data_IF_270109057461
#
_entry.id   IF_270109057461
#
_cell.length_a   1.000
_cell.length_b   1.000
_cell.length_c   1.000
_cell.angle_alpha   90.00
_cell.angle_beta   90.00
_cell.angle_gamma   90.00
#
_symmetry.space_group_name_H-M   'P 1'
#
loop_
_entity.id
_entity.type
_entity.pdbx_description
1 polymer ?
#
# COMPACT_ATOMS: atom_id res chain seq x y z
N UNK A 1 36.75 -17.29 14.99
CA UNK A 1 35.52 -17.88 14.79
C UNK A 1 35.01 -16.37 14.74
N UNK A 2 34.75 -15.84 13.67
CA UNK A 2 33.78 -14.38 13.67
C UNK A 2 32.40 -15.00 13.73
N UNK A 3 31.36 -13.74 14.19
CA UNK A 3 30.57 -13.81 14.28
C UNK A 3 29.74 -14.40 13.10
N UNK A 4 30.15 -13.63 11.42
CA UNK A 4 29.91 -14.46 10.25
C UNK A 4 30.06 -15.54 10.26
N UNK A 5 31.29 -16.07 10.54
CA UNK A 5 31.74 -17.60 10.55
C UNK A 5 30.51 -18.46 10.84
N UNK A 6 30.51 -18.08 12.11
CA UNK A 6 29.38 -19.00 13.03
C UNK A 6 27.92 -19.11 12.49
N UNK A 7 27.27 -17.90 11.73
CA UNK A 7 26.19 -17.70 11.17
C UNK A 7 26.22 -18.59 10.05
N UNK A 8 27.48 -18.56 9.10
CA UNK A 8 27.58 -19.34 8.05
C UNK A 8 27.52 -20.76 7.87
N UNK A 9 27.86 -21.06 9.30
CA UNK A 9 28.07 -22.50 9.54
C UNK A 9 26.83 -23.13 9.72
N UNK A 10 26.18 -21.73 10.72
CA UNK A 10 24.72 -22.56 10.50
C UNK A 10 23.73 -22.70 9.72
N UNK A 11 24.18 -21.24 8.74
CA UNK A 11 22.97 -21.50 7.72
C UNK A 11 23.61 -22.22 6.68
N UNK A 12 24.65 -23.01 6.43
CA UNK A 12 25.01 -24.06 6.00
C UNK A 12 24.67 -25.28 6.61
N UNK A 13 24.12 -25.36 7.74
CA UNK A 13 23.46 -27.11 8.50
C UNK A 13 22.24 -26.51 8.85
N UNK A 14 21.59 -25.80 8.02
CA UNK A 14 20.56 -24.68 7.95
C UNK A 14 19.63 -25.90 6.85
N UNK A 15 20.44 -25.33 5.50
CA UNK A 15 20.43 -25.77 4.40
C UNK A 15 20.58 -27.44 4.56
N UNK A 16 21.58 -28.11 4.44
CA UNK A 16 21.77 -29.25 4.73
C UNK A 16 20.15 -29.73 5.83
N UNK A 17 20.14 -29.24 6.79
CA UNK A 17 19.21 -30.33 7.76
C UNK A 17 17.71 -30.02 6.96
N UNK A 18 17.65 -28.99 6.36
CA UNK A 18 16.21 -29.08 5.58
C UNK A 18 15.40 -30.33 5.03
N UNK A 19 16.64 -30.43 4.42
CA UNK A 19 16.09 -31.38 3.09
C UNK A 19 15.65 -32.84 3.97
N UNK A 20 16.61 -33.01 5.14
CA UNK A 20 16.38 -34.12 5.98
C UNK A 20 15.60 -34.52 7.36
N UNK A 21 15.53 -33.15 8.14
CA UNK A 21 14.86 -33.08 9.27
C UNK A 21 13.80 -32.01 9.56
N UNK A 22 12.62 -31.47 9.52
CA UNK A 22 11.95 -30.49 9.80
C UNK A 22 12.08 -29.76 11.08
N UNK A 23 12.34 -31.14 12.27
CA UNK A 23 12.44 -30.41 13.62
C UNK A 23 13.49 -30.00 13.74
N UNK A 24 14.95 -30.36 13.66
CA UNK A 24 16.04 -29.84 13.78
C UNK A 24 15.85 -28.36 13.39
N UNK A 25 15.35 -28.34 11.84
CA UNK A 25 15.73 -27.16 10.75
C UNK A 25 14.99 -26.33 11.46
N UNK A 26 13.68 -26.45 12.48
CA UNK A 26 13.23 -25.46 13.13
C UNK A 26 13.94 -24.86 14.87
N UNK A 27 14.65 -25.99 15.11
CA UNK A 27 15.55 -25.49 16.24
C UNK A 27 16.35 -24.20 15.78
N UNK A 28 17.37 -25.24 14.93
CA UNK A 28 18.43 -23.92 14.06
C UNK A 28 17.65 -22.84 13.89
N UNK A 29 16.60 -22.54 13.22
CA UNK A 29 16.00 -21.74 12.77
C UNK A 29 15.74 -20.51 14.12
N UNK A 30 15.49 -21.18 15.11
CA UNK A 30 15.01 -20.24 16.04
C UNK A 30 16.24 -19.66 17.04
N UNK A 31 17.29 -20.77 16.86
CA UNK A 31 18.72 -20.05 17.44
C UNK A 31 19.19 -19.39 16.64
N UNK A 32 19.27 -19.21 14.92
CA UNK A 32 19.22 -18.25 14.51
C UNK A 32 18.50 -17.16 14.53
N UNK A 33 17.19 -17.17 14.73
CA UNK A 33 16.48 -15.84 15.19
C UNK A 33 16.63 -15.01 16.62
N UNK A 34 17.32 -16.08 17.52
CA UNK A 34 17.58 -15.66 18.90
C UNK A 34 18.80 -15.01 19.24
N UNK A 35 20.02 -15.43 17.96
CA UNK A 35 21.40 -14.66 17.72
C UNK A 35 21.13 -13.63 16.58
N UNK A 36 20.17 -13.63 15.56
CA UNK A 36 19.82 -12.11 15.53
C UNK A 36 18.72 -11.25 15.77
N UNK A 37 18.34 -11.44 17.18
CA UNK A 37 17.84 -10.37 18.42
C UNK A 37 19.24 -9.88 19.19
N UNK A 38 20.22 -10.15 19.54
CA UNK A 38 21.20 -10.04 19.97
C UNK A 38 21.41 -8.42 20.08
N UNK A 39 21.28 -7.38 20.69
CA UNK A 39 21.43 -6.44 20.00
C UNK A 39 22.97 -5.62 20.49
N UNK A 40 23.65 -6.69 20.20
CA UNK A 40 25.13 -6.59 20.83
C UNK A 40 25.58 -6.18 19.43
N UNK A 41 25.22 -7.27 18.18
CA UNK A 41 25.59 -7.54 16.67
C UNK A 41 25.51 -6.14 16.14
N UNK A 42 26.56 -5.40 15.32
CA UNK A 42 27.14 -4.43 14.97
C UNK A 42 26.50 -4.42 13.79
N UNK A 43 25.97 -3.10 13.41
CA UNK A 43 25.68 -2.64 12.04
C UNK A 43 26.06 -3.09 10.89
N UNK A 44 27.57 -3.53 11.01
CA UNK A 44 28.46 -3.65 9.85
C UNK A 44 28.20 -5.63 9.59
N UNK A 45 27.38 -6.38 10.61
CA UNK A 45 27.86 -7.19 10.65
C UNK A 45 26.30 -8.20 9.66
N UNK A 46 25.29 -6.83 10.15
CA UNK A 46 24.16 -6.82 9.44
C UNK A 46 24.12 -6.96 8.21
N UNK A 47 25.09 -5.81 7.82
CA UNK A 47 25.25 -5.56 6.38
C UNK A 47 25.65 -6.50 5.42
N UNK A 48 26.74 -7.05 6.05
CA UNK A 48 27.65 -8.36 5.18
C UNK A 48 26.32 -9.72 5.10
N UNK A 49 25.68 -9.82 6.32
CA UNK A 49 24.58 -11.40 6.33
C UNK A 49 23.45 -10.33 4.81
N UNK A 50 23.15 -9.81 4.94
CA UNK A 50 22.54 -8.80 4.04
C UNK A 50 22.65 -9.23 2.53
N UNK A 51 24.03 -9.12 2.62
CA UNK A 51 24.58 -8.90 1.38
C UNK A 51 24.74 -10.70 1.13
N UNK A 52 24.34 -11.79 1.72
CA UNK A 52 24.72 -12.86 1.24
C UNK A 52 23.65 -13.67 1.18
N UNK A 53 22.82 -14.12 -0.03
CA UNK A 53 22.29 -14.48 -0.68
C UNK A 53 21.96 -16.09 0.17
N UNK A 54 22.91 -16.99 0.41
CA UNK A 54 22.84 -18.20 1.45
C UNK A 54 22.54 -17.91 2.60
N UNK A 55 22.70 -16.93 3.03
CA UNK A 55 22.21 -16.51 4.33
C UNK A 55 20.76 -16.13 4.58
N UNK A 56 20.25 -15.67 3.60
CA UNK A 56 18.86 -14.87 3.26
C UNK A 56 18.31 -16.31 3.13
N UNK A 57 18.65 -16.98 2.40
CA UNK A 57 17.75 -18.47 1.94
C UNK A 57 17.68 -19.49 2.88
N UNK A 58 18.49 -19.73 4.22
CA UNK A 58 18.43 -20.40 4.99
C UNK A 58 17.75 -19.50 6.35
N UNK A 59 17.82 -18.22 6.27
CA UNK A 59 16.73 -17.58 6.94
C UNK A 59 15.06 -18.23 6.32
N UNK A 60 14.84 -17.83 5.26
CA UNK A 60 13.71 -18.30 4.71
C UNK A 60 13.16 -19.79 4.71
N UNK A 61 14.18 -20.80 4.69
CA UNK A 61 14.48 -21.87 5.08
C UNK A 61 13.56 -22.55 6.53
N UNK A 62 13.93 -21.54 7.71
CA UNK A 62 14.31 -21.75 9.10
C UNK A 62 12.39 -20.93 8.93
N UNK A 63 12.20 -20.44 8.15
CA UNK A 63 10.55 -18.97 8.16
C UNK A 63 9.82 -20.55 7.96
N UNK A 64 10.61 -21.20 6.69
CA UNK A 64 9.05 -22.65 6.34
C UNK A 64 9.15 -23.29 7.70
N UNK A 65 9.87 -24.12 8.09
CA UNK A 65 9.71 -24.77 9.22
C UNK A 65 9.30 -24.65 10.35
N UNK A 66 9.41 -23.43 10.87
CA UNK A 66 8.70 -22.78 12.12
C UNK A 66 6.85 -22.53 12.24
N UNK A 67 6.31 -23.33 11.52
CA UNK A 67 4.85 -23.17 11.48
C UNK A 67 4.45 -23.14 12.60
N UNK A 68 4.72 -23.82 14.05
CA UNK A 68 3.96 -24.05 15.10
C UNK A 68 4.02 -23.68 16.29
N UNK A 69 4.88 -22.74 16.62
CA UNK A 69 4.81 -22.73 18.52
C UNK A 69 4.98 -21.28 18.84
N UNK A 70 5.59 -20.10 17.77
CA UNK A 70 5.70 -18.79 17.83
C UNK A 70 6.01 -17.70 16.82
N UNK A 71 5.51 -17.66 15.95
CA UNK A 71 5.63 -17.13 15.37
C UNK A 71 6.06 -15.62 15.30
N UNK A 72 6.47 -14.82 16.35
CA UNK A 72 6.51 -13.56 16.84
C UNK A 72 7.80 -13.14 16.76
N UNK A 73 8.71 -14.09 17.25
CA UNK A 73 10.64 -13.87 17.15
C UNK A 73 10.31 -13.54 15.75
N UNK A 74 10.05 -14.81 15.04
CA UNK A 74 10.75 -15.34 13.63
C UNK A 74 10.42 -13.81 12.72
N UNK A 75 8.89 -13.46 13.23
CA UNK A 75 8.79 -11.92 11.93
C UNK A 75 9.17 -10.64 12.33
N UNK A 76 9.68 -10.48 13.68
CA UNK A 76 10.46 -9.64 14.19
C UNK A 76 11.89 -9.67 13.52
N UNK A 77 12.61 -11.32 13.38
CA UNK A 77 14.28 -11.25 12.80
C UNK A 77 14.12 -10.84 11.40
N UNK A 78 12.44 -11.46 10.08
CA UNK A 78 12.54 -10.53 8.99
C UNK A 78 12.39 -9.22 8.79
N UNK A 79 11.28 -9.27 9.55
CA UNK A 79 11.49 -7.68 9.17
C UNK A 79 12.81 -6.66 9.70
N UNK A 80 13.78 -7.02 10.81
CA UNK A 80 15.01 -6.37 10.99
C UNK A 80 16.08 -7.07 9.83
N UNK A 81 15.66 -7.86 9.09
CA UNK A 81 16.48 -8.52 8.04
C UNK A 81 16.28 -7.57 7.02
N UNK A 82 15.29 -7.56 6.58
CA UNK A 82 15.06 -6.66 5.52
C UNK A 82 14.86 -4.98 5.20
N UNK A 83 14.79 -4.56 6.47
CA UNK A 83 14.95 -3.44 7.06
C UNK A 83 16.48 -2.95 6.91
N UNK A 84 17.76 -3.41 7.53
CA UNK A 84 18.73 -4.14 7.01
C UNK A 84 19.19 -3.88 5.89
N UNK A 85 18.53 -4.89 4.65
CA UNK A 85 19.17 -5.33 3.55
C UNK A 85 18.72 -4.23 2.10
N UNK A 86 19.99 -4.13 1.33
CA UNK A 86 19.60 -3.36 0.19
C UNK A 86 18.32 -3.74 -0.72
N UNK A 87 17.81 -2.57 -1.42
CA UNK A 87 16.63 -2.57 -1.63
C UNK A 87 16.49 -3.60 -3.05
N UNK A 88 17.05 -3.96 -3.44
CA UNK A 88 17.55 -5.44 -4.81
C UNK A 88 17.42 -6.66 -3.78
N UNK A 89 18.09 -6.79 -2.85
CA UNK A 89 17.86 -7.79 -2.24
C UNK A 89 16.76 -7.80 -1.58
N UNK A 90 15.83 -7.37 -0.94
CA UNK A 90 14.79 -6.72 -0.87
C UNK A 90 13.68 -7.77 -2.13
N UNK A 91 13.42 -7.32 -3.06
CA UNK A 91 12.29 -7.69 -4.12
C UNK A 91 12.80 -9.39 -4.59
N UNK A 92 13.86 -9.53 -4.39
CA UNK A 92 14.15 -11.07 -4.44
C UNK A 92 13.46 -11.85 -3.05
N UNK A 93 14.04 -11.47 -2.27
CA UNK A 93 13.33 -12.21 -0.70
C UNK A 93 11.82 -12.05 -0.78
N UNK A 94 11.20 -10.95 -1.43
CA UNK A 94 9.74 -10.83 -1.14
C UNK A 94 9.13 -11.44 -2.41
N UNK A 95 9.74 -12.13 -3.61
CA UNK A 95 9.26 -12.96 -4.03
C UNK A 95 8.84 -14.23 -3.96
N UNK A 96 9.52 -14.84 -2.53
CA UNK A 96 9.23 -15.96 -2.39
C UNK A 96 7.80 -16.23 -1.74
N UNK A 97 7.13 -17.45 -2.43
CA UNK A 97 6.22 -17.91 -1.94
C UNK A 97 5.57 -18.26 0.01
N UNK A 98 6.53 -18.73 0.38
CA UNK A 98 7.05 -19.37 1.56
C UNK A 98 6.87 -18.17 2.61
N UNK A 99 7.51 -16.71 2.44
CA UNK A 99 7.43 -16.08 2.93
C UNK A 99 5.99 -15.14 3.67
N UNK A 100 6.12 -15.14 2.20
CA UNK A 100 4.04 -14.95 1.75
C UNK A 100 3.23 -15.32 2.76
N UNK A 101 3.40 -16.73 2.71
CA UNK A 101 2.44 -18.00 3.29
C UNK A 101 2.75 -17.65 4.64
N UNK A 102 4.18 -17.43 5.16
CA UNK A 102 4.02 -17.53 6.62
C UNK A 102 3.73 -15.70 7.03
N UNK A 103 3.28 -14.72 6.04
CA UNK A 103 3.25 -13.43 6.87
C UNK A 103 1.36 -13.66 6.66
N UNK A 104 0.74 -13.59 5.85
CA UNK A 104 -0.55 -14.54 5.78
C UNK A 104 -0.71 -15.46 7.18
N UNK A 105 -0.53 -16.56 7.60
CA UNK A 105 -0.94 -17.56 8.28
C UNK A 105 -0.80 -16.45 9.72
N UNK A 106 0.31 -15.95 9.53
CA UNK A 106 0.61 -15.11 10.95
C UNK A 106 0.03 -13.74 10.89
N UNK A 107 -0.43 -13.26 10.10
CA UNK A 107 -1.58 -11.94 10.14
C UNK A 107 -2.66 -12.19 10.66
N UNK A 108 -2.72 -11.99 12.25
CA UNK A 108 -3.72 -12.10 13.28
C UNK A 108 -4.99 -11.44 13.21
N UNK A 109 -6.14 -12.25 12.76
CA UNK A 109 -7.32 -11.73 12.82
C UNK A 109 -8.29 -11.30 13.74
N UNK A 110 -7.56 -12.00 15.04
CA UNK A 110 -8.21 -12.40 16.41
C UNK A 110 -7.61 -11.06 17.74
N UNK A 111 -6.40 -11.17 17.14
CA UNK A 111 -5.65 -10.03 17.97
C UNK A 111 -4.89 -8.49 16.78
N UNK A 112 -6.32 -7.61 16.60
CA UNK A 112 -5.66 -6.55 15.53
C UNK A 112 -4.68 -5.82 16.04
N UNK A 113 -4.37 -5.46 17.25
CA UNK A 113 -3.37 -4.66 17.78
C UNK A 113 -2.36 -4.87 18.53
N UNK A 114 -1.91 -6.26 18.28
CA UNK A 114 -0.51 -7.01 18.34
C UNK A 114 0.35 -6.31 17.85
N UNK A 115 1.71 -6.79 18.39
CA UNK A 115 3.16 -5.95 17.75
C UNK A 115 3.20 -7.01 16.70
N UNK A 116 2.40 -8.15 16.26
CA UNK A 116 2.94 -9.01 15.35
C UNK A 116 1.80 -8.78 13.82
N UNK A 117 0.64 -7.89 14.38
CA UNK A 117 -0.08 -7.19 12.74
C UNK A 117 0.71 -6.17 12.59
N UNK A 118 1.45 -5.40 13.50
CA UNK A 118 2.30 -4.36 13.12
C UNK A 118 3.16 -4.68 12.32
N UNK A 119 3.61 -5.56 12.95
CA UNK A 119 5.10 -6.39 12.02
C UNK A 119 4.66 -6.83 10.60
N UNK A 120 3.43 -8.07 10.58
CA UNK A 120 3.18 -8.27 9.48
C UNK A 120 2.61 -7.09 8.29
N UNK A 121 1.72 -6.07 8.85
CA UNK A 121 1.63 -4.85 8.17
C UNK A 121 2.91 -3.93 7.39
N UNK A 122 3.85 -4.20 8.31
CA UNK A 122 5.30 -3.44 7.72
C UNK A 122 5.94 -4.07 6.94
N UNK A 123 5.80 -5.48 6.62
CA UNK A 123 6.43 -6.78 5.94
C UNK A 123 5.94 -6.30 4.72
N UNK A 124 4.34 -6.53 4.89
CA UNK A 124 3.55 -6.15 3.53
C UNK A 124 3.33 -5.12 2.97
N UNK A 125 3.99 -4.17 3.29
CA UNK A 125 4.37 -2.31 3.13
C UNK A 125 5.47 -2.39 2.34
N UNK A 126 6.83 -3.66 2.92
CA UNK A 126 7.97 -3.55 2.32
C UNK A 126 7.75 -4.69 1.06
N UNK A 127 7.19 -5.25 1.18
CA UNK A 127 6.73 -6.24 -0.14
C UNK A 127 5.92 -5.52 -1.53
N UNK A 128 4.87 -4.55 -1.08
CA UNK A 128 4.66 -4.07 -2.21
C UNK A 128 5.41 -2.66 -2.52
N UNK A 129 5.88 -2.22 -1.39
CA UNK A 129 6.54 -0.34 -1.91
C UNK A 129 7.24 -0.49 -2.57
N UNK A 130 8.51 -1.52 -3.30
CA UNK A 130 9.57 -1.22 -4.33
C UNK A 130 9.64 -0.77 -5.39
N UNK A 131 8.44 -0.38 -5.59
CA UNK A 131 8.18 0.10 -7.22
C UNK A 131 8.62 -0.90 -8.41
N UNK A 132 8.74 -2.24 -8.16
CA UNK A 132 8.88 -3.40 -9.15
C UNK A 132 7.41 -4.06 -9.47
N UNK A 133 6.76 -4.16 -10.56
CA UNK A 133 5.73 -5.16 -10.33
C UNK A 133 6.36 -6.47 -10.02
N UNK A 134 6.70 -7.06 -8.73
CA UNK A 134 6.39 -8.20 -8.44
C UNK A 134 5.38 -9.01 -8.69
N UNK A 135 5.86 -10.14 -9.95
CA UNK A 135 4.52 -10.84 -10.55
C UNK A 135 4.57 -11.75 -9.10
N UNK A 136 3.00 -11.18 -8.64
CA UNK A 136 2.91 -12.60 -7.47
C UNK A 136 1.48 -13.23 -7.90
N UNK A 137 1.71 -15.01 -7.81
CA UNK A 137 0.29 -15.30 -7.79
C UNK A 137 -0.92 -14.60 -7.66
N UNK A 138 -1.92 -14.42 -9.06
CA UNK A 138 -2.81 -13.67 -8.22
C UNK A 138 -3.96 -14.19 -7.44
N UNK A 139 -3.87 -15.45 -6.53
CA UNK A 139 -4.83 -16.10 -5.59
C UNK A 139 -3.97 -15.24 -4.69
N UNK A 140 -2.58 -15.44 -3.77
CA UNK A 140 -2.47 -15.27 -2.65
C UNK A 140 -2.27 -13.54 -2.91
N UNK A 141 -2.60 -12.72 -3.88
CA UNK A 141 -2.80 -11.21 -3.08
C UNK A 141 -4.07 -11.01 -2.63
N UNK A 142 -4.83 -11.33 -3.62
CA UNK A 142 -6.56 -11.58 -3.19
C UNK A 142 -6.86 -11.90 -2.05
N UNK A 143 -6.05 -12.90 -1.20
CA UNK A 143 -6.26 -12.89 0.23
C UNK A 143 -5.43 -12.51 1.46
N UNK A 144 -4.56 -11.26 0.67
CA UNK A 144 -3.73 -9.99 1.66
C UNK A 144 -4.94 -9.38 1.14
N UNK A 145 -5.61 -8.89 0.37
CA UNK A 145 -6.55 -7.53 0.33
C UNK A 145 -7.67 -7.88 1.55
N UNK A 146 -8.19 -9.27 1.37
CA UNK A 146 -9.51 -9.59 1.83
C UNK A 146 -8.95 -9.64 3.35
N UNK A 147 -7.56 -10.08 3.72
CA UNK A 147 -7.15 -10.21 5.59
C UNK A 147 -7.09 -8.67 5.49
N UNK A 148 -6.45 -7.82 4.98
CA UNK A 148 -6.20 -6.33 5.39
C UNK A 148 -7.46 -5.97 5.45
N UNK A 149 -8.23 -6.03 5.07
CA UNK A 149 -10.12 -5.66 4.62
C UNK A 149 -10.28 -5.84 5.67
N UNK A 150 -10.51 -7.43 6.51
CA UNK A 150 -11.06 -7.57 7.95
C UNK A 150 -10.21 -7.12 8.91
N UNK A 151 -8.63 -6.86 8.94
CA UNK A 151 -8.04 -6.11 9.97
C UNK A 151 -8.98 -4.82 10.25
N UNK A 152 -9.50 -3.56 9.53
CA UNK A 152 -10.06 -2.21 9.47
C UNK A 152 -10.65 -2.15 10.43
N UNK A 153 -11.65 -2.70 10.62
CA UNK A 153 -12.92 -2.66 11.49
C UNK A 153 -12.16 -2.91 12.89
N UNK A 154 -11.40 -4.29 13.26
CA UNK A 154 -11.04 -4.78 14.31
C UNK A 154 -9.79 -3.47 14.91
N UNK A 155 -9.65 -2.58 14.29
CA UNK A 155 -7.82 -1.48 14.37
C UNK A 155 -8.29 -0.59 15.35
N UNK A 156 -7.27 0.27 15.77
CA UNK A 156 -7.41 1.38 16.17
C UNK A 156 -7.05 2.63 15.05
N UNK A 157 -7.85 3.09 15.14
CA UNK A 157 -7.84 4.54 14.12
C UNK A 157 -6.13 4.61 13.31
N UNK A 158 -4.96 4.16 14.11
CA UNK A 158 -3.88 4.39 13.72
C UNK A 158 -3.28 3.05 12.87
N UNK A 159 -3.94 2.02 13.69
CA UNK A 159 -3.45 0.57 12.90
C UNK A 159 -4.63 0.30 11.60
N UNK A 160 -5.71 0.80 11.66
CA UNK A 160 -6.22 0.86 10.24
C UNK A 160 -5.89 1.73 9.44
N UNK A 161 -5.47 2.36 9.38
CA UNK A 161 -4.85 3.11 8.29
C UNK A 161 -3.65 2.88 7.79
N UNK A 162 -2.74 2.22 8.68
CA UNK A 162 -1.71 1.17 8.19
C UNK A 162 -1.64 0.05 7.45
N UNK A 163 -3.34 -0.73 7.37
CA UNK A 163 -3.58 -1.53 6.91
C UNK A 163 -3.77 -1.10 5.27
N UNK A 164 -4.07 -0.01 5.03
CA UNK A 164 -4.48 0.96 3.66
C UNK A 164 -3.20 0.30 2.76
N UNK A 165 -2.04 0.99 3.40
CA UNK A 165 -0.85 0.58 2.85
C UNK A 165 -0.59 -0.84 1.81
N UNK A 166 -0.90 -1.84 2.53
CA UNK A 166 -0.39 -2.80 1.62
C UNK A 166 -1.11 -3.05 -0.03
N UNK A 167 -2.69 -2.54 0.73
CA UNK A 167 -3.04 -3.08 -0.46
C UNK A 167 -3.63 -1.64 -1.92
N UNK A 168 -2.93 -0.83 -1.33
CA UNK A 168 -2.85 0.01 -2.35
C UNK A 168 -1.77 0.12 -2.91
N UNK A 169 -1.06 -0.52 -2.38
CA UNK A 169 0.39 -0.52 -3.17
C UNK A 169 0.12 -1.92 -4.02
N UNK A 170 -0.31 -3.12 -3.44
CA UNK A 170 -0.29 -4.14 -4.50
C UNK A 170 -1.42 -3.91 -5.78
N UNK A 171 -2.07 -2.81 -5.90
CA UNK A 171 -3.41 -2.43 -6.56
C UNK A 171 -2.33 -1.78 -8.04
N UNK A 172 -0.98 -0.89 -7.27
CA UNK A 172 -0.37 -0.20 -8.13
C UNK A 172 0.71 -1.27 -9.18
N UNK A 173 0.81 -2.75 -8.63
CA UNK A 173 1.50 -3.50 -9.30
C UNK A 173 0.91 -4.62 -10.07
N UNK A 174 -0.53 -4.40 -9.72
CA UNK A 174 -1.61 -5.75 -10.77
C UNK A 174 -2.06 -4.97 -11.54
N UNK A 175 -2.46 -5.64 -13.04
CA UNK A 175 -3.01 -4.90 -13.94
C UNK A 175 -4.63 -4.85 -13.70
N UNK A 176 -4.88 -3.80 -14.49
CA UNK A 176 -6.90 -4.15 -13.90
C UNK A 176 -7.47 -3.69 -12.82
N UNK A 177 -8.48 -3.82 -12.75
CA UNK A 177 -9.13 -3.54 -11.49
C UNK A 177 -9.47 -4.47 -10.50
N UNK A 178 -9.08 -5.61 -10.56
CA UNK A 178 -9.24 -6.79 -9.62
C UNK A 178 -8.91 -6.37 -8.42
N UNK A 179 -8.05 -5.98 -7.54
CA UNK A 179 -7.72 -5.64 -6.75
C UNK A 179 -9.21 -4.80 -6.25
N UNK A 180 -9.24 -3.71 -7.22
CA UNK A 180 -10.66 -2.76 -6.96
C UNK A 180 -12.14 -3.37 -6.64
N UNK A 181 -11.94 -4.45 -7.56
CA UNK A 181 -13.24 -5.32 -7.55
C UNK A 181 -13.45 -6.35 -6.59
N UNK A 182 -12.24 -6.98 -5.64
CA UNK A 182 -12.05 -7.75 -4.40
C UNK A 182 -12.51 -6.78 -3.54
N UNK A 183 -12.11 -5.51 -3.20
CA UNK A 183 -12.58 -4.50 -2.37
C UNK A 183 -13.85 -4.38 -2.47
N UNK A 184 -14.37 -4.25 -3.79
CA UNK A 184 -16.04 -3.76 -3.32
C UNK A 184 -16.48 -4.90 -3.57
N UNK A 185 -16.24 -6.21 -3.91
CA UNK A 185 -17.14 -7.40 -3.20
C UNK A 185 -17.17 -7.55 -1.22
N UNK A 186 -15.60 -6.93 -0.96
CA UNK A 186 -15.84 -7.32 0.61
C UNK A 186 -16.84 -6.61 1.58
N UNK A 187 -17.44 -7.49 2.51
CA UNK A 187 -18.25 -6.43 3.40
C UNK A 187 -17.66 -5.22 3.62
N UNK A 188 -16.41 -5.03 4.22
CA UNK A 188 -16.21 -3.95 4.94
C UNK A 188 -15.41 -2.95 3.85
N UNK A 189 -16.30 -2.85 2.75
CA UNK A 189 -15.34 -1.73 1.66
C UNK A 189 -15.78 -0.65 1.96
N UNK A 190 -16.49 -0.39 2.71
CA UNK A 190 -16.98 1.47 3.33
C UNK A 190 -16.10 1.58 4.50
N UNK A 191 -15.93 0.77 5.13
CA UNK A 191 -14.63 1.08 6.01
C UNK A 191 -13.33 1.13 5.90
N UNK A 192 -12.66 0.51 4.21
CA UNK A 192 -11.94 0.58 3.90
C UNK A 192 -11.78 2.42 2.95
N UNK A 193 -13.09 2.09 2.28
CA UNK A 193 -12.71 3.81 1.81
C UNK A 193 -12.91 4.89 3.06
N UNK A 194 -12.96 5.23 3.99
CA UNK A 194 -13.24 5.83 5.48
C UNK A 194 -11.47 5.71 5.68
N UNK A 195 -10.67 4.36 5.60
CA UNK A 195 -9.28 4.33 6.33
C UNK A 195 -8.12 4.99 5.44
N UNK A 196 -9.09 4.70 4.29
CA UNK A 196 -8.33 5.35 2.73
C UNK A 196 -8.09 6.79 2.29
N UNK A 197 -9.58 7.45 3.00
CA UNK A 197 -8.98 8.67 2.87
C UNK A 197 -8.26 9.55 3.82
N UNK A 198 -8.57 8.82 4.89
CA UNK A 198 -7.59 9.40 5.98
C UNK A 198 -5.93 8.92 6.13
N UNK A 199 -5.84 7.66 5.19
CA UNK A 199 -4.76 7.26 5.11
C UNK A 199 -4.07 8.10 4.04
N UNK A 200 -4.40 8.61 2.87
CA UNK A 200 -4.55 9.78 1.59
C UNK A 200 -4.18 11.16 2.55
N UNK A 201 -4.92 11.68 3.47
CA UNK A 201 -4.76 13.13 4.18
C UNK A 201 -3.43 12.89 4.89
N UNK A 202 -3.25 11.93 5.64
CA UNK A 202 -1.72 12.04 6.37
C UNK A 202 -0.69 10.99 5.50
N UNK A 203 -0.63 10.93 4.45
CA UNK A 203 0.50 10.54 3.32
C UNK A 203 1.52 10.75 4.01
N UNK A 204 2.44 9.96 4.71
CA UNK A 204 3.80 10.06 5.00
C UNK A 204 4.81 10.77 3.81
N UNK A 205 4.79 10.00 3.03
CA UNK A 205 5.55 10.48 1.55
C UNK A 205 4.84 10.68 0.26
N UNK A 206 5.50 11.39 -0.12
CA UNK A 206 4.70 12.12 -1.91
C UNK A 206 4.32 10.73 -2.54
N UNK A 207 5.32 9.84 -2.93
CA UNK A 207 4.92 8.31 -3.51
C UNK A 207 3.71 7.99 -3.07
N UNK A 208 3.52 7.65 -1.60
CA UNK A 208 2.18 7.51 -0.72
C UNK A 208 1.05 7.87 -1.40
N UNK A 209 1.11 9.53 -1.53
CA UNK A 209 0.41 10.14 -1.83
C UNK A 209 -0.02 9.69 -3.01
N UNK A 210 0.39 10.17 -4.06
CA UNK A 210 0.65 9.46 -5.49
C UNK A 210 -0.07 8.27 -5.54
N UNK A 211 0.33 7.29 -4.76
CA UNK A 211 -0.22 6.06 -5.04
C UNK A 211 -0.99 5.64 -4.75
N UNK A 212 -2.08 6.28 -3.52
CA UNK A 212 -3.39 6.74 -3.10
C UNK A 212 -4.64 7.44 -3.95
N UNK A 213 -3.74 8.75 -4.90
CA UNK A 213 -4.45 9.09 -5.45
C UNK A 213 -4.76 8.49 -7.01
N UNK A 214 -3.92 7.85 -7.29
CA UNK A 214 -4.08 6.89 -8.40
C UNK A 214 -4.81 5.62 -8.22
N UNK A 215 -5.24 5.01 -7.08
CA UNK A 215 -5.86 4.10 -6.57
C UNK A 215 -7.40 4.52 -6.29
N UNK A 216 -7.70 6.14 -5.94
CA UNK A 216 -8.89 6.71 -6.02
C UNK A 216 -9.32 6.89 -7.50
N UNK A 217 -8.38 7.30 -8.42
CA UNK A 217 -8.78 7.50 -9.72
C UNK A 217 -9.30 6.57 -10.50
N UNK A 218 -8.69 5.15 -10.20
CA UNK A 218 -8.79 4.10 -10.85
C UNK A 218 -10.25 3.66 -10.26
N UNK A 219 -10.53 3.68 -9.34
CA UNK A 219 -11.59 3.18 -8.57
C UNK A 219 -13.13 4.47 -9.08
N UNK A 220 -12.88 5.08 -9.25
CA UNK A 220 -13.55 6.37 -9.65
C UNK A 220 -14.22 6.04 -11.56
N UNK A 221 -12.91 5.59 -12.13
CA UNK A 221 -12.50 5.43 -13.53
C UNK A 221 -12.93 4.55 -13.73
N UNK A 222 -13.09 3.21 -12.68
CA UNK A 222 -13.99 1.80 -13.46
C UNK A 222 -15.07 1.58 -12.85
N UNK A 223 -15.78 3.04 -12.42
CA UNK A 223 -17.38 2.89 -12.39
C UNK A 223 -17.61 2.15 -10.78
N UNK A 224 -16.97 2.03 -10.30
CA UNK A 224 -16.59 1.53 -8.52
C UNK A 224 -16.85 2.50 -7.74
N UNK A 225 -17.61 3.91 -8.22
CA UNK A 225 -17.39 5.03 -7.23
C UNK A 225 -18.36 4.97 -6.16
N UNK A 226 -19.05 4.07 -6.13
CA UNK A 226 -20.56 3.50 -5.00
C UNK A 226 -19.49 2.99 -3.95
N UNK A 227 -18.28 2.76 -3.75
CA UNK A 227 -17.14 2.26 -2.73
C UNK A 227 -17.72 3.61 -1.70
N UNK A 228 -17.26 4.70 -2.37
CA UNK A 228 -17.10 6.06 -1.48
C UNK A 228 -18.55 6.41 -1.44
N UNK A 229 -18.70 6.65 0.21
CA UNK A 229 -20.16 7.40 1.44
C UNK A 229 -20.35 8.59 0.21
N UNK A 230 -20.87 9.45 -0.01
CA UNK A 230 -21.44 11.24 -0.45
C UNK A 230 -20.52 11.98 0.44
N UNK A 231 -19.96 11.61 1.30
CA UNK A 231 -19.33 12.56 2.67
C UNK A 231 -17.67 11.91 2.41
N UNK A 232 -17.42 10.68 1.48
CA UNK A 232 -16.09 10.34 1.39
C UNK A 232 -15.38 10.89 0.16
N UNK A 233 -16.51 11.13 -0.83
CA UNK A 233 -16.37 11.83 -2.04
C UNK A 233 -16.11 13.59 -2.17
N UNK A 234 -16.93 13.95 -0.61
CA UNK A 234 -16.22 15.32 -0.18
C UNK A 234 -15.48 15.48 -0.15
N UNK A 235 -14.95 14.57 1.04
CA UNK A 235 -13.32 14.65 1.34
C UNK A 235 -12.24 14.63 0.27
N UNK A 236 -13.01 13.78 -0.82
CA UNK A 236 -11.90 13.48 -2.05
C UNK A 236 -11.64 14.78 -2.42
N UNK A 237 -12.92 15.38 -3.05
CA UNK A 237 -13.07 17.19 -3.26
C UNK A 237 -11.92 17.98 -2.77
N UNK A 238 -12.02 17.83 -1.42
CA UNK A 238 -11.42 18.81 -0.30
C UNK A 238 -10.02 18.32 -0.30
N UNK A 239 -9.42 17.07 -0.41
CA UNK A 239 -8.22 16.83 -0.79
C UNK A 239 -7.41 17.18 -2.42
N UNK A 240 -8.31 17.03 -3.30
CA UNK A 240 -7.80 17.50 -4.85
C UNK A 240 -7.61 18.51 -4.52
N UNK A 241 -9.21 19.67 -4.15
CA UNK A 241 -8.76 21.29 -4.24
C UNK A 241 -7.20 21.86 -3.73
N UNK A 242 -7.22 21.23 -2.11
CA UNK A 242 -5.90 21.57 -1.47
C UNK A 242 -4.83 21.20 -2.11
N UNK A 243 -4.83 20.19 -2.92
CA UNK A 243 -3.15 19.41 -3.64
C UNK A 243 -3.00 20.68 -5.00
N UNK A 244 -4.19 20.78 -5.37
CA UNK A 244 -4.31 21.71 -6.87
C UNK A 244 -3.70 22.78 -6.31
N UNK A 245 -4.18 23.85 -5.56
CA UNK A 245 -4.18 24.76 -5.25
C UNK A 245 -2.19 24.94 -4.61
N UNK A 246 -1.68 23.99 -4.14
CA UNK A 246 -0.35 23.64 -4.72
C UNK A 246 0.67 23.51 -5.48
N UNK A 247 -0.09 22.87 -6.56
CA UNK A 247 0.61 21.76 -7.45
C UNK A 247 1.29 22.58 -8.60
N UNK A 248 2.38 22.74 -9.01
CA UNK A 248 3.03 23.02 -10.19
C UNK A 248 3.15 22.61 -11.22
N UNK A 249 2.90 23.31 -12.33
CA UNK A 249 2.39 23.48 -13.81
C UNK A 249 3.60 22.31 -14.58
N UNK A 250 3.05 21.85 -15.57
CA UNK A 250 3.84 20.62 -15.99
C UNK A 250 4.14 19.60 -15.33
N UNK A 251 3.70 19.39 -13.94
CA UNK A 251 3.73 18.45 -13.09
C UNK A 251 2.64 16.98 -13.76
N UNK A 252 3.54 15.72 -13.37
CA UNK A 252 2.83 14.88 -13.78
C UNK A 252 1.32 14.48 -12.49
N UNK A 253 1.98 15.36 -11.24
CA UNK A 253 0.98 14.97 -10.18
C UNK A 253 -0.29 15.98 -10.68
N UNK A 254 -0.28 17.42 -10.98
CA UNK A 254 -0.85 18.00 -11.82
C UNK A 254 -2.37 17.80 -12.65
N UNK A 255 -1.45 16.90 -13.68
CA UNK A 255 -2.63 15.97 -14.12
C UNK A 255 -3.33 15.09 -13.60
N UNK A 256 -2.72 14.34 -12.99
CA UNK A 256 -3.39 13.07 -12.31
C UNK A 256 -4.60 13.77 -10.95
N UNK A 257 -4.41 14.96 -10.70
CA UNK A 257 -5.80 15.80 -9.76
C UNK A 257 -6.35 16.16 -10.50
N UNK A 258 -5.97 16.53 -11.76
CA UNK A 258 -7.67 17.05 -13.02
C UNK A 258 -8.00 16.05 -13.39
N UNK A 259 -7.13 14.74 -13.33
CA UNK A 259 -7.56 13.48 -13.79
C UNK A 259 -8.84 12.84 -12.79
N UNK A 260 -8.29 13.14 -11.15
CA UNK A 260 -9.22 12.50 -10.48
C UNK A 260 -10.45 13.43 -10.30
N UNK A 261 -10.27 15.06 -10.18
CA UNK A 261 -11.40 15.46 -10.14
C UNK A 261 -12.62 15.75 -11.52
N UNK A 262 -12.00 15.21 -12.75
CA UNK A 262 -12.80 15.01 -14.09
C UNK A 262 -13.32 13.86 -13.39
N UNK A 263 -13.04 12.68 -13.09
CA UNK A 263 -13.60 11.21 -12.62
C UNK A 263 -15.03 11.40 -11.36
N UNK A 264 -14.10 12.50 -10.49
CA UNK A 264 -15.21 12.81 -9.14
C UNK A 264 -16.39 13.35 -9.94
N UNK A 265 -16.27 14.55 -10.94
CA UNK A 265 -17.86 14.83 -11.48
C UNK A 265 -18.13 14.57 -12.48
N UNK A 266 -18.37 12.94 -12.76
CA UNK A 266 -19.18 12.05 -13.12
C UNK A 266 -19.63 11.03 -12.36
N UNK A 267 -19.19 10.82 -10.96
CA UNK A 267 -19.84 9.95 -10.01
C UNK A 267 -20.88 10.27 -9.42
N UNK A 268 -21.86 9.32 -9.55
CA UNK A 268 -22.86 9.61 -8.75
C UNK A 268 -23.40 10.51 -7.73
N UNK A 269 -22.16 9.99 -6.75
CA UNK A 269 -22.54 10.40 -5.35
C UNK A 269 -21.52 11.89 -4.97
N UNK A 270 -21.21 12.21 -6.21
CA UNK A 270 -20.85 14.06 -6.14
C UNK A 270 -22.26 14.83 -6.64
N UNK A 271 -22.54 13.52 -7.62
CA UNK A 271 -24.04 14.65 -8.31
C UNK A 271 -25.05 14.92 -7.42
N UNK A 272 -25.29 14.24 -6.20
CA UNK A 272 -26.29 14.53 -4.94
C UNK A 272 -25.89 15.39 -4.42
N UNK A 273 -24.61 16.41 -4.16
CA UNK A 273 -24.77 17.01 -2.93
C UNK A 273 -23.88 18.07 -4.26
N UNK A 274 -23.37 18.58 -5.14
CA UNK A 274 -22.07 18.91 -5.67
C UNK A 274 -21.67 19.85 -5.05
N UNK A 275 -20.61 19.22 -3.73
CA UNK A 275 -20.12 19.46 -2.99
C UNK A 275 -18.44 20.88 -3.78
N UNK A 276 -18.98 21.92 -3.04
CA UNK A 276 -17.65 22.89 -3.53
C UNK A 276 -17.50 23.89 -5.14
N UNK A 277 -18.76 23.45 -5.52
CA UNK A 277 -18.56 23.46 -7.20
C UNK A 277 -18.61 24.66 -7.82
N UNK A 278 -18.84 25.69 -6.55
CA UNK A 278 -18.40 27.28 -6.80
C UNK A 278 -16.84 27.60 -6.46
N UNK A 279 -16.27 26.72 -5.68
CA UNK A 279 -14.64 26.93 -4.95
C UNK A 279 -14.03 26.13 -6.55
N UNK A 280 -14.38 25.03 -6.54
CA UNK A 280 -14.21 24.30 -7.88
C UNK A 280 -13.85 24.97 -9.02
N UNK A 281 -14.74 26.12 -9.28
CA UNK A 281 -14.92 26.91 -10.31
C UNK A 281 -13.79 28.31 -10.13
N UNK A 282 -13.92 28.64 -9.15
CA UNK A 282 -13.20 29.98 -9.24
C UNK A 282 -11.80 29.37 -9.26
N UNK A 283 -11.17 28.42 -8.32
CA UNK A 283 -10.25 27.59 -8.31
C UNK A 283 -9.93 27.56 -10.56
N UNK A 284 -10.14 26.61 -10.77
CA UNK A 284 -10.20 26.03 -12.15
C UNK A 284 -9.95 27.19 -13.21
N UNK A 285 -10.92 28.82 -12.80
CA UNK A 285 -10.80 29.82 -13.72
C UNK A 285 -9.36 30.76 -13.70
N UNK A 286 -9.20 30.80 -12.20
CA UNK A 286 -7.51 31.30 -12.10
C UNK A 286 -6.45 29.98 -12.62
N UNK A 287 -6.75 28.61 -12.27
CA UNK A 287 -5.80 27.92 -12.75
C UNK A 287 -5.50 28.06 -14.23
N UNK A 288 -6.62 28.28 -14.85
CA UNK A 288 -6.51 28.11 -16.21
C UNK A 288 -5.56 29.37 -17.09
N UNK A 289 -6.35 30.66 -16.10
CA UNK A 289 -5.28 31.98 -16.36
C UNK A 289 -3.73 31.58 -16.19
N UNK A 290 -3.41 31.22 -15.21
CA UNK A 290 -1.94 30.84 -14.59
C UNK A 290 -1.19 29.52 -15.84
N UNK A 291 -2.01 28.51 -15.96
CA UNK A 291 -1.81 27.53 -17.11
C UNK A 291 -1.48 28.38 -18.69
N UNK A 292 -2.10 29.19 -18.64
CA UNK A 292 -1.94 29.64 -20.46
C UNK A 292 -0.62 30.99 -20.09
N UNK A 293 -0.47 31.53 -18.94
CA UNK A 293 0.83 32.39 -18.59
C UNK A 293 2.06 31.12 -18.45
N UNK A 294 1.91 30.30 -18.14
CA UNK A 294 3.07 29.46 -17.76
C UNK A 294 3.28 28.55 -19.29
N UNK A 295 2.82 28.56 -20.26
CA UNK A 295 2.64 27.51 -21.60
C UNK A 295 1.70 26.26 -21.33
N UNK A 296 1.56 25.88 -19.97
CA UNK A 296 1.19 24.60 -19.98
C UNK A 296 -0.15 24.31 -20.70
N UNK A 297 -0.32 24.14 -22.39
CA UNK A 297 -1.46 24.18 -23.28
C UNK A 297 -2.34 22.65 -22.57
N UNK A 298 -1.59 21.70 -22.06
CA UNK A 298 -2.34 20.72 -21.72
C UNK A 298 -2.93 21.03 -20.53
N UNK A 299 -2.75 21.46 -18.90
CA UNK A 299 -3.55 21.66 -18.00
C UNK A 299 -4.52 22.69 -18.81
N UNK A 300 -4.33 23.93 -19.28
CA UNK A 300 -5.64 25.02 -20.01
C UNK A 300 -6.81 24.30 -20.56
N UNK A 301 -6.13 23.09 -20.99
CA UNK A 301 -7.47 22.33 -21.88
C UNK A 301 -8.17 21.49 -20.92
N UNK A 302 -7.29 21.04 -20.38
CA UNK A 302 -8.07 19.42 -19.31
C UNK A 302 -8.83 20.67 -18.23
N UNK A 303 -8.39 21.56 -17.93
CA UNK A 303 -9.08 22.64 -16.75
C UNK A 303 -10.33 23.29 -18.01
N UNK A 304 -10.08 23.66 -19.41
CA UNK A 304 -11.67 23.81 -19.78
C UNK A 304 -12.83 22.65 -20.06
N UNK A 305 -12.16 21.68 -20.08
CA UNK A 305 -13.13 20.21 -20.50
C UNK A 305 -13.77 20.34 -19.13
N UNK A 306 -12.66 20.51 -17.73
CA UNK A 306 -13.58 20.39 -16.38
C UNK A 306 -14.90 21.45 -16.63
N UNK A 307 -14.86 22.45 -16.66
CA UNK A 307 -15.06 24.08 -16.71
C UNK A 307 -16.10 23.60 -17.56
N UNK A 308 -16.65 22.63 -18.67
CA UNK A 308 -17.58 22.40 -19.65
C UNK A 308 -18.36 21.76 -19.34
N UNK A 309 -17.52 20.52 -18.36
CA UNK A 309 -18.35 19.50 -17.09
C UNK A 309 -19.06 20.15 -16.08
N UNK A 310 -18.44 20.89 -15.33
CA UNK A 310 -19.63 22.08 -14.45
C UNK A 310 -20.10 22.35 -14.77
N UNK A 311 -20.63 23.34 -15.71
CA UNK A 311 -21.29 24.20 -16.21
C UNK A 311 -22.88 23.36 -17.13
N UNK A 312 -22.20 21.86 -17.45
CA UNK A 312 -23.39 21.13 -17.74
C UNK A 312 -23.88 20.84 -16.32
N UNK A 313 -23.33 19.99 -15.53
CA UNK A 313 -23.73 19.78 -13.86
C UNK A 313 -24.97 20.86 -13.22
N UNK A 314 -24.37 22.15 -13.55
CA UNK A 314 -25.23 23.20 -13.12
C UNK A 314 -26.64 23.35 -13.90
N UNK A 315 -26.41 23.22 -14.98
CA UNK A 315 -27.90 23.06 -16.12
C UNK A 315 -28.64 22.00 -16.01
N UNK A 316 -28.42 20.90 -15.38
CA UNK A 316 -28.86 19.67 -15.09
C UNK A 316 -29.45 19.62 -13.50
N UNK A 317 -28.82 20.20 -12.47
CA UNK A 317 -29.35 20.87 -11.24
C UNK A 317 -30.13 21.72 -11.27
N UNK A 318 -30.34 22.57 -12.17
CA UNK A 318 -31.56 23.78 -12.26
C UNK A 318 -32.90 23.25 -12.95
N UNK A 319 -32.61 22.35 -13.94
CA UNK A 319 -33.34 21.73 -14.96
C UNK A 319 -34.41 20.72 -13.35
N UNK A 320 -33.73 19.92 -12.94
CA UNK A 320 -34.03 19.14 -12.03
C UNK A 320 -34.74 20.09 -10.22
N UNK A 321 -34.58 21.34 -10.45
CA UNK A 321 -35.85 21.58 -9.38
C UNK A 321 -37.16 22.08 -10.07
N UNK A 322 -38.30 21.61 -8.82
CA UNK A 322 -39.43 21.81 -9.35
C UNK A 322 -39.63 23.45 -9.16
#
# INVERSE_FOLDING_TARGET
MTVMDAFSAMADRLQQTAVSSSKEAAILGRTLARMLQDESIDESVWAAFANDAGMIEAVIVALEMCTDDDPGDLLCCVTMLLSLCPVQSRATLLTRPALRSCILRNLPLNDANSCNTERCLALLRMLCGNGSPVRIPLDDDLSIVGRCLDLIPLQTDTMAIESVAPVVMLHAGMPGDIVIQAICNHKDSGDFSHALLRYWNRAPTPELDRSCLQFVCDVLRTGHAAMFYVNDVAVVVDIVLRQLTDATFNSTLLYLLLDCLWYVLHSEPYLERNHKLTETTELLHKMRSEAQTEGDSRAAHLIGAIGDRIAAVVRESTAAAP
#
